data_IF_207737928758
#
_entry.id   IF_207737928758
#
_cell.length_a   1.000
_cell.length_b   1.000
_cell.length_c   1.000
_cell.angle_alpha   90.00
_cell.angle_beta   90.00
_cell.angle_gamma   90.00
#
_symmetry.space_group_name_H-M   'P 1'
#
loop_
_entity.id
_entity.type
_entity.pdbx_description
1 polymer ?
#
# COMPACT_ATOMS: atom_id res chain seq x y z
N UNK A 1 9.18 25.44 -48.35
CA UNK A 1 10.29 25.80 -46.60
C UNK A 1 9.19 25.30 -46.08
N UNK A 2 9.70 24.18 -45.25
CA UNK A 2 9.10 23.63 -44.08
C UNK A 2 8.56 24.35 -42.96
N UNK A 3 7.27 24.59 -42.73
CA UNK A 3 7.49 24.71 -41.07
C UNK A 3 6.88 23.47 -40.01
N UNK A 4 8.28 23.44 -39.59
CA UNK A 4 7.78 22.28 -38.10
C UNK A 4 6.30 21.71 -37.86
N UNK A 5 6.15 20.88 -38.24
CA UNK A 5 5.23 20.46 -37.02
C UNK A 5 5.83 20.19 -35.66
N UNK A 6 5.29 20.86 -34.30
CA UNK A 6 5.50 20.43 -33.30
C UNK A 6 5.26 19.14 -32.75
N UNK A 7 5.50 17.81 -32.55
CA UNK A 7 5.06 17.06 -32.12
C UNK A 7 4.81 16.95 -31.05
N UNK A 8 3.15 16.24 -30.86
CA UNK A 8 2.74 16.64 -29.15
C UNK A 8 3.57 15.56 -28.23
N UNK A 9 4.02 15.77 -27.70
CA UNK A 9 4.86 14.67 -26.61
C UNK A 9 3.55 14.74 -25.54
N UNK A 10 3.01 13.51 -26.18
CA UNK A 10 1.95 12.64 -25.26
C UNK A 10 2.07 11.94 -24.35
N UNK A 11 3.17 12.15 -23.69
CA UNK A 11 3.48 11.60 -22.33
C UNK A 11 3.54 12.65 -21.36
N UNK A 12 3.46 12.06 -20.02
CA UNK A 12 2.97 12.15 -18.68
C UNK A 12 4.76 12.81 -18.24
N UNK A 13 4.55 14.45 -18.15
CA UNK A 13 5.78 15.03 -17.40
C UNK A 13 5.71 14.60 -16.18
N UNK A 14 7.22 13.56 -15.81
CA UNK A 14 7.54 13.20 -14.81
C UNK A 14 8.64 14.06 -13.88
N UNK A 15 8.08 14.61 -12.48
CA UNK A 15 8.20 15.86 -11.56
C UNK A 15 9.88 15.39 -11.86
N UNK A 16 11.23 16.36 -12.15
CA UNK A 16 12.66 16.27 -11.57
C UNK A 16 12.80 15.75 -10.61
N UNK A 17 12.16 15.90 -9.31
CA UNK A 17 12.61 15.38 -7.87
C UNK A 17 12.08 14.01 -7.56
N UNK A 18 11.41 13.60 -8.47
CA UNK A 18 11.03 11.86 -8.61
C UNK A 18 11.92 11.19 -9.29
N UNK A 19 13.06 11.85 -10.30
CA UNK A 19 14.01 11.07 -11.01
C UNK A 19 15.17 11.21 -10.06
N UNK A 20 15.38 11.90 -8.96
CA UNK A 20 16.29 12.22 -8.57
C UNK A 20 16.65 11.16 -6.96
N UNK A 21 15.26 10.92 -6.54
CA UNK A 21 15.16 10.79 -5.27
C UNK A 21 15.88 8.94 -5.26
N UNK A 22 16.23 8.53 -4.10
CA UNK A 22 17.25 7.46 -3.47
C UNK A 22 16.08 6.44 -3.99
N UNK A 23 16.49 5.02 -4.89
CA UNK A 23 15.44 4.16 -4.51
C UNK A 23 15.73 3.10 -3.21
N UNK A 24 15.05 2.68 -2.82
CA UNK A 24 15.46 1.39 -1.16
C UNK A 24 15.97 0.27 -1.77
N UNK A 25 16.39 -0.49 -1.13
CA UNK A 25 17.49 -1.58 -1.80
C UNK A 25 15.93 -2.44 -1.78
N UNK A 26 16.52 -3.60 -2.74
CA UNK A 26 15.91 -4.53 -3.38
C UNK A 26 16.63 -5.94 -2.92
N UNK A 27 16.51 -7.11 -2.30
CA UNK A 27 16.67 -7.94 -1.66
C UNK A 27 15.96 -9.26 -2.81
N UNK A 28 16.74 -10.24 -2.71
CA UNK A 28 16.54 -11.74 -3.11
C UNK A 28 16.74 -12.42 -2.97
N UNK A 29 16.10 -13.01 -1.66
CA UNK A 29 16.65 -14.20 -0.81
C UNK A 29 16.51 -15.40 -1.56
N UNK A 30 17.70 -16.26 -1.44
CA UNK A 30 17.54 -17.36 -1.92
C UNK A 30 16.69 -18.11 -1.61
N UNK A 31 16.68 -19.43 -1.71
CA UNK A 31 15.24 -20.82 -1.26
C UNK A 31 15.50 -20.65 0.15
N UNK A 32 16.95 -21.32 0.92
CA UNK A 32 17.46 -20.99 1.68
C UNK A 32 17.42 -20.08 2.80
N UNK A 33 17.95 -18.74 2.68
CA UNK A 33 17.55 -18.50 3.35
C UNK A 33 16.26 -17.28 3.41
N UNK A 34 15.36 -17.67 2.84
CA UNK A 34 13.95 -17.53 2.65
C UNK A 34 13.18 -18.73 3.74
N UNK A 35 13.72 -19.41 4.29
CA UNK A 35 12.99 -20.53 5.17
C UNK A 35 13.34 -19.99 6.21
N UNK A 36 13.56 -19.10 7.08
CA UNK A 36 13.82 -18.42 8.15
C UNK A 36 13.78 -16.51 7.75
N UNK A 37 12.36 -16.05 8.37
CA UNK A 37 12.10 -14.81 8.07
C UNK A 37 12.94 -13.88 8.29
N UNK A 38 12.94 -13.83 9.89
CA UNK A 38 13.27 -13.30 10.79
C UNK A 38 14.66 -13.24 11.11
N UNK A 39 15.39 -14.23 10.80
CA UNK A 39 16.97 -14.41 10.65
C UNK A 39 17.69 -13.60 9.11
N UNK A 40 16.64 -13.55 8.38
CA UNK A 40 16.91 -12.59 6.65
C UNK A 40 16.81 -11.50 6.89
N UNK A 41 15.76 -11.21 7.73
CA UNK A 41 15.21 -9.44 8.01
C UNK A 41 16.60 -9.23 9.15
N UNK A 42 17.15 -9.63 10.01
CA UNK A 42 17.95 -9.43 10.82
C UNK A 42 19.68 -9.50 9.83
N UNK A 43 19.52 -10.27 8.97
CA UNK A 43 20.61 -10.29 7.76
C UNK A 43 20.82 -8.60 7.45
N UNK A 44 20.16 -8.41 6.74
CA UNK A 44 19.63 -7.22 5.84
C UNK A 44 19.55 -5.38 6.55
N UNK A 45 19.20 -5.54 7.91
CA UNK A 45 18.48 -5.04 8.44
C UNK A 45 19.89 -4.01 8.73
N UNK A 46 21.18 -4.10 8.72
CA UNK A 46 21.90 -3.08 8.71
C UNK A 46 22.24 -2.15 7.48
N UNK A 47 22.09 -2.72 6.61
CA UNK A 47 21.96 -2.02 5.09
C UNK A 47 20.29 -1.18 4.92
N UNK A 48 19.49 -1.55 5.28
CA UNK A 48 18.30 -1.36 4.58
C UNK A 48 17.61 -0.36 5.79
N UNK A 49 18.15 -0.34 7.42
CA UNK A 49 17.68 0.80 8.13
C UNK A 49 18.13 2.11 7.44
N UNK A 50 19.19 2.54 7.09
CA UNK A 50 19.84 3.50 6.53
C UNK A 50 18.99 3.97 5.55
N UNK A 51 17.88 3.11 5.09
CA UNK A 51 16.59 3.95 4.32
C UNK A 51 15.09 3.77 4.77
N UNK A 52 15.18 3.16 5.90
CA UNK A 52 14.03 2.99 7.00
C UNK A 52 12.54 1.87 6.22
N UNK A 53 13.08 1.81 4.55
CA UNK A 53 12.26 0.76 4.06
C UNK A 53 12.95 -0.04 3.17
N UNK A 54 12.77 -1.52 2.68
CA UNK A 54 13.55 -1.97 1.48
C UNK A 54 12.45 -2.82 0.93
N UNK A 55 12.17 -3.67 0.00
CA UNK A 55 11.89 -4.36 -1.04
C UNK A 55 12.50 -5.79 -0.46
N UNK A 56 11.53 -7.14 0.16
CA UNK A 56 11.99 -8.13 -0.82
C UNK A 56 11.51 -8.74 -1.74
N UNK A 57 12.00 -9.30 -2.77
CA UNK A 57 11.42 -10.47 -4.02
C UNK A 57 11.27 -11.68 -3.74
N UNK A 58 10.61 -12.43 -3.18
CA UNK A 58 10.33 -13.65 -2.97
C UNK A 58 10.85 -15.05 -3.57
N UNK A 59 11.62 -15.93 -3.68
CA UNK A 59 12.32 -16.60 -4.39
C UNK A 59 10.69 -17.67 -4.71
N UNK A 60 9.99 -17.99 -3.92
CA UNK A 60 8.31 -18.26 -4.41
C UNK A 60 7.83 -17.35 -5.35
N UNK A 61 7.15 -18.44 -5.86
CA UNK A 61 5.66 -17.86 -6.58
C UNK A 61 4.43 -17.34 -5.77
N UNK A 62 3.81 -16.37 -6.18
CA UNK A 62 2.61 -15.51 -5.47
C UNK A 62 1.88 -16.67 -5.87
N UNK A 63 0.71 -17.08 -4.61
CA UNK A 63 -0.80 -17.68 -4.79
C UNK A 63 -1.28 -17.12 -6.40
N UNK A 64 -1.87 -17.85 -6.61
CA UNK A 64 -2.68 -18.08 -8.17
C UNK A 64 -4.04 -16.42 -7.91
N UNK A 65 -4.58 -16.15 -8.68
CA UNK A 65 -5.26 -14.73 -8.44
C UNK A 65 -6.63 -15.13 -7.88
N UNK A 66 -7.15 -16.63 -8.47
CA UNK A 66 -8.02 -17.29 -7.41
C UNK A 66 -8.56 -17.98 -6.30
N UNK A 67 -7.37 -18.27 -5.79
CA UNK A 67 -6.75 -18.64 -4.79
C UNK A 67 -6.95 -17.73 -3.44
N UNK A 68 -5.83 -16.68 -3.99
CA UNK A 68 -6.31 -15.44 -2.89
C UNK A 68 -7.08 -14.96 -2.92
N UNK A 69 -7.96 -14.33 -3.81
CA UNK A 69 -9.35 -13.83 -3.82
C UNK A 69 -10.54 -14.94 -2.91
N UNK A 70 -10.19 -16.41 -2.86
CA UNK A 70 -11.03 -17.01 -2.20
C UNK A 70 -10.67 -17.23 -0.67
N UNK A 71 -9.45 -16.63 -0.27
CA UNK A 71 -8.78 -16.95 0.80
C UNK A 71 -9.68 -15.47 1.76
N UNK A 72 -9.35 -14.07 0.76
CA UNK A 72 -10.02 -13.22 1.33
C UNK A 72 -11.40 -13.22 1.57
N UNK A 73 -12.03 -13.96 0.24
CA UNK A 73 -13.88 -13.81 0.20
C UNK A 73 -14.11 -14.63 1.81
N UNK A 74 -13.39 -15.79 1.93
CA UNK A 74 -13.56 -16.84 3.28
C UNK A 74 -13.39 -15.95 4.62
N UNK A 75 -12.26 -15.00 4.56
CA UNK A 75 -12.29 -14.55 5.82
C UNK A 75 -12.78 -13.56 5.79
N UNK A 76 -13.42 -13.04 4.61
CA UNK A 76 -14.58 -11.76 5.37
C UNK A 76 -15.73 -12.40 5.58
N UNK A 77 -16.23 -14.06 5.07
CA UNK A 77 -17.73 -14.24 5.51
C UNK A 77 -17.69 -15.08 6.99
N UNK A 78 -16.13 -14.92 7.10
CA UNK A 78 -16.34 -15.13 9.10
C UNK A 78 -16.66 -13.88 9.41
N UNK A 79 -16.53 -13.12 9.63
CA UNK A 79 -16.74 -11.70 10.07
C UNK A 79 -18.11 -11.45 10.07
N UNK A 80 -18.78 -11.98 8.66
CA UNK A 80 -20.56 -12.09 8.72
C UNK A 80 -21.13 -13.16 8.17
N UNK A 81 -21.35 -14.37 8.59
CA UNK A 81 -21.39 -15.73 8.28
C UNK A 81 -23.00 -15.73 7.35
N UNK A 82 -23.70 -14.70 7.87
CA UNK A 82 -25.32 -14.63 7.10
C UNK A 82 -24.84 -14.07 6.10
N UNK A 83 -24.28 -13.37 5.61
CA UNK A 83 -24.40 -12.25 4.54
C UNK A 83 -23.08 -12.36 3.36
N UNK A 84 -23.01 -11.94 2.01
CA UNK A 84 -22.18 -12.10 1.05
C UNK A 84 -20.89 -11.32 1.54
N UNK A 85 -19.53 -11.92 1.37
CA UNK A 85 -18.49 -11.20 1.97
C UNK A 85 -18.57 -10.27 1.07
N UNK A 86 -17.97 -9.18 1.86
CA UNK A 86 -18.70 -7.88 1.84
C UNK A 86 -17.69 -7.13 2.94
N UNK A 87 -17.07 -5.59 2.69
CA UNK A 87 -16.11 -5.10 3.37
C UNK A 87 -16.17 -3.34 2.95
N UNK A 88 -15.89 -2.61 4.05
CA UNK A 88 -16.47 -1.15 4.24
C UNK A 88 -15.47 -0.22 4.12
N UNK A 89 -15.44 0.60 2.82
CA UNK A 89 -14.55 1.84 2.91
C UNK A 89 -14.44 2.83 3.49
N UNK A 90 -13.33 3.62 3.20
CA UNK A 90 -13.33 4.98 3.68
C UNK A 90 -12.89 6.18 2.73
N UNK A 91 -13.63 7.10 2.52
CA UNK A 91 -12.86 8.48 1.59
C UNK A 91 -12.02 9.26 1.89
N UNK A 92 -11.06 9.27 1.13
CA UNK A 92 -10.21 9.78 1.16
C UNK A 92 -10.06 11.04 0.58
N UNK A 93 -9.96 12.44 1.27
CA UNK A 93 -9.50 13.97 -0.10
C UNK A 93 -8.21 13.48 -1.01
N UNK A 94 -8.11 13.91 -1.94
CA UNK A 94 -6.38 14.65 -2.42
C UNK A 94 -7.12 15.65 -3.14
N UNK A 95 -5.89 17.09 -2.85
CA UNK A 95 -5.79 17.77 -3.33
C UNK A 95 -6.43 18.98 -2.46
N UNK A 96 -5.62 20.47 -3.13
CA UNK A 96 -5.61 21.48 -1.85
C UNK A 96 -7.02 22.23 -1.47
N UNK A 97 -7.24 21.94 -0.34
CA UNK A 97 -8.35 23.12 0.16
C UNK A 97 -7.68 24.39 1.08
N UNK A 98 -7.98 25.52 0.18
CA UNK A 98 -7.85 26.54 1.32
C UNK A 98 -8.61 27.00 2.39
N UNK A 99 -7.64 26.39 3.78
CA UNK A 99 -8.12 26.95 5.16
C UNK A 99 -8.95 28.04 5.45
N UNK A 100 -9.16 28.78 4.42
CA UNK A 100 -10.05 29.84 4.20
C UNK A 100 -11.72 29.11 4.17
N UNK A 101 -11.85 27.53 4.03
CA UNK A 101 -13.27 27.76 3.32
C UNK A 101 -13.59 26.06 4.15
N UNK A 102 -13.16 26.21 5.45
CA UNK A 102 -13.08 25.47 6.38
C UNK A 102 -14.65 25.61 7.32
N UNK A 103 -15.75 25.99 6.01
CA UNK A 103 -17.49 25.31 6.94
C UNK A 103 -17.38 23.94 7.17
N UNK A 104 -18.05 23.62 8.16
CA UNK A 104 -18.11 22.42 8.62
C UNK A 104 -18.97 21.18 7.82
N UNK A 105 -18.24 20.85 6.83
CA UNK A 105 -19.13 20.50 5.54
C UNK A 105 -18.71 18.88 5.76
N UNK A 106 -18.17 18.34 6.90
CA UNK A 106 -17.72 17.44 7.35
C UNK A 106 -18.78 16.48 8.20
N UNK A 107 -19.92 16.60 7.04
CA UNK A 107 -21.22 15.86 8.33
C UNK A 107 -21.21 14.53 8.63
N UNK A 108 -20.43 13.68 7.99
CA UNK A 108 -19.89 12.14 8.56
C UNK A 108 -18.40 12.06 8.89
N UNK A 109 -18.33 10.95 10.31
CA UNK A 109 -17.09 10.67 10.24
C UNK A 109 -16.06 10.33 9.30
N UNK A 110 -14.68 10.05 9.04
CA UNK A 110 -13.89 9.34 8.69
C UNK A 110 -14.38 7.97 8.43
N UNK A 111 -14.49 7.27 9.36
CA UNK A 111 -15.26 6.12 9.88
C UNK A 111 -16.53 5.78 9.47
N UNK A 112 -17.31 6.79 9.04
CA UNK A 112 -18.67 6.65 8.05
C UNK A 112 -18.61 7.00 6.93
N UNK A 113 -17.83 7.26 5.83
CA UNK A 113 -17.86 8.36 4.84
C UNK A 113 -17.57 7.26 3.42
N UNK A 114 -17.42 5.95 3.76
CA UNK A 114 -17.84 5.33 2.63
C UNK A 114 -18.43 4.00 2.74
N UNK A 115 -18.47 3.52 1.84
CA UNK A 115 -19.96 1.96 1.36
C UNK A 115 -19.09 0.90 1.92
N UNK A 116 -20.18 0.18 1.68
CA UNK A 116 -19.57 -1.39 1.48
C UNK A 116 -19.63 -1.48 0.08
N UNK A 117 -18.95 -2.79 0.00
CA UNK A 117 -18.50 -3.38 -1.19
C UNK A 117 -18.18 -4.97 -1.28
N UNK A 118 -18.75 -5.70 -2.41
CA UNK A 118 -17.99 -6.95 -2.84
C UNK A 118 -16.77 -6.44 -3.27
N UNK A 119 -16.18 -7.80 -3.10
CA UNK A 119 -14.08 -7.48 -4.14
C UNK A 119 -14.43 -6.98 -5.57
N UNK A 120 -15.73 -7.59 -6.32
CA UNK A 120 -16.28 -7.18 -7.26
C UNK A 120 -16.84 -6.13 -7.75
N UNK A 121 -17.37 -5.51 -6.95
CA UNK A 121 -18.14 -4.16 -7.19
C UNK A 121 -16.91 -2.92 -7.00
N UNK A 122 -16.04 -3.48 -5.98
CA UNK A 122 -15.02 -2.20 -5.95
C UNK A 122 -14.03 -2.27 -7.36
N UNK A 123 -13.50 -3.57 -7.24
CA UNK A 123 -12.75 -3.80 -8.41
C UNK A 123 -13.27 -3.08 -9.97
N UNK A 124 -14.41 -2.96 -10.27
CA UNK A 124 -14.85 -2.71 -11.09
C UNK A 124 -15.00 -0.94 -11.07
N UNK A 125 -15.28 -0.54 -9.94
CA UNK A 125 -15.70 0.74 -9.27
C UNK A 125 -14.22 1.53 -9.79
N UNK A 126 -13.19 1.00 -9.21
CA UNK A 126 -11.56 1.07 -9.51
C UNK A 126 -11.09 1.09 -10.81
N UNK A 127 -11.37 -0.19 -11.86
CA UNK A 127 -11.17 0.33 -13.06
C UNK A 127 -12.02 1.41 -13.83
N UNK A 128 -13.17 1.74 -13.83
CA UNK A 128 -14.10 3.03 -14.00
C UNK A 128 -12.90 3.97 -13.82
N UNK A 129 -12.82 4.63 -12.25
CA UNK A 129 -12.20 5.95 -11.65
C UNK A 129 -10.49 5.96 -12.91
N UNK A 130 -10.10 4.64 -12.92
CA UNK A 130 -8.70 4.49 -13.46
C UNK A 130 -8.71 5.05 -14.85
N UNK A 131 -9.87 5.00 -15.32
CA UNK A 131 -9.88 5.14 -17.47
C UNK A 131 -10.10 6.78 -17.11
N UNK A 132 -10.53 7.46 -15.77
CA UNK A 132 -11.13 8.44 -15.97
C UNK A 132 -9.69 9.68 -15.98
N UNK A 133 -9.17 9.19 -14.69
CA UNK A 133 -7.82 9.50 -14.29
C UNK A 133 -6.63 9.69 -15.04
N UNK A 134 -6.33 8.33 -15.64
CA UNK A 134 -5.04 8.28 -16.47
C UNK A 134 -5.46 8.32 -17.77
N UNK A 135 -3.98 9.39 -17.92
CA UNK A 135 -4.47 9.61 -19.85
C UNK A 135 -4.57 8.31 -20.59
N UNK A 136 -5.27 8.51 -21.85
CA UNK A 136 -5.29 7.80 -22.93
C UNK A 136 -4.48 7.50 -23.73
N UNK A 137 -3.77 6.28 -23.42
CA UNK A 137 -2.60 5.54 -24.22
C UNK A 137 -3.25 5.03 -25.68
N UNK A 138 -2.95 5.22 -27.04
CA UNK A 138 -3.37 5.06 -28.35
C UNK A 138 -2.75 3.59 -27.97
N UNK A 139 -3.54 2.59 -29.15
CA UNK A 139 -2.90 1.21 -29.01
C UNK A 139 -2.05 1.07 -29.92
N UNK A 140 -1.90 0.37 -29.87
CA UNK A 140 0.23 -0.01 -30.47
C UNK A 140 1.16 0.70 -30.15
N UNK A 141 1.74 1.45 -29.13
CA UNK A 141 3.09 1.29 -28.46
C UNK A 141 3.29 0.79 -27.08
N UNK A 142 4.08 -0.30 -27.72
CA UNK A 142 4.85 -1.23 -26.59
C UNK A 142 5.54 -0.71 -25.47
N UNK A 143 4.69 -0.70 -24.43
CA UNK A 143 4.99 0.08 -23.17
C UNK A 143 4.54 -0.66 -22.47
N UNK A 144 4.50 -0.58 -20.99
CA UNK A 144 3.36 0.03 -19.47
C UNK A 144 2.94 0.97 -20.18
N UNK A 145 0.96 0.74 -19.57
CA UNK A 145 0.52 2.15 -19.55
C UNK A 145 0.77 2.71 -18.57
N UNK A 146 1.14 3.79 -18.92
CA UNK A 146 1.68 5.30 -18.31
C UNK A 146 2.68 4.91 -17.15
N UNK A 147 3.79 4.98 -17.01
CA UNK A 147 5.14 4.56 -16.03
C UNK A 147 4.61 4.68 -15.04
N UNK A 148 5.30 3.86 -13.83
CA UNK A 148 5.18 4.25 -12.86
C UNK A 148 5.91 5.66 -12.44
N UNK A 149 7.16 6.30 -12.53
CA UNK A 149 6.70 7.42 -12.30
C UNK A 149 6.12 8.73 -12.86
N UNK A 150 5.20 8.42 -13.83
CA UNK A 150 4.33 8.95 -14.57
C UNK A 150 2.72 9.31 -13.82
N UNK A 151 2.86 7.90 -13.57
CA UNK A 151 1.22 7.84 -12.03
C UNK A 151 1.98 8.69 -11.37
N UNK A 152 2.85 8.32 -10.52
CA UNK A 152 3.49 8.96 -9.85
C UNK A 152 3.57 10.89 -9.12
N UNK A 153 3.48 10.92 -10.58
CA UNK A 153 3.73 12.57 -11.08
C UNK A 153 2.27 13.08 -10.83
N UNK A 154 0.78 12.21 -11.47
CA UNK A 154 0.00 12.68 -11.84
C UNK A 154 -0.81 12.75 -10.14
N UNK A 155 -0.18 11.60 -9.10
CA UNK A 155 -0.85 11.58 -7.69
C UNK A 155 -0.33 13.10 -7.14
N UNK A 156 1.20 13.22 -7.02
CA UNK A 156 1.41 14.34 -6.79
C UNK A 156 0.92 15.98 -7.02
N UNK A 157 0.73 16.05 -8.95
CA UNK A 157 0.21 17.05 -9.25
C UNK A 157 -1.58 16.84 -8.91
N UNK A 158 -2.31 16.00 -8.69
CA UNK A 158 -3.28 15.75 -8.04
C UNK A 158 -3.37 16.56 -6.63
N UNK A 159 -2.45 16.62 -6.09
CA UNK A 159 -2.63 16.99 -4.00
C UNK A 159 -2.04 18.37 -4.01
N UNK A 160 -1.87 19.08 -5.31
CA UNK A 160 -1.35 20.38 -5.50
C UNK A 160 -2.95 21.04 -6.42
N UNK A 161 -4.33 19.95 -6.53
CA UNK A 161 -4.88 20.69 -7.92
C UNK A 161 -6.36 20.59 -6.60
N UNK A 162 -7.70 21.02 -7.59
CA UNK A 162 -8.91 20.73 -7.36
C UNK A 162 -9.60 19.41 -6.30
N UNK A 163 -9.69 19.59 -4.94
CA UNK A 163 -10.12 18.41 -4.56
C UNK A 163 -11.06 17.17 -5.14
N UNK A 164 -10.90 15.96 -4.63
CA UNK A 164 -11.12 15.55 -4.96
C UNK A 164 -11.14 13.53 -4.05
N UNK A 165 -12.35 12.74 -4.53
CA UNK A 165 -12.59 12.20 -2.77
C UNK A 165 -11.98 10.23 -4.02
N UNK A 166 -11.01 9.60 -3.32
CA UNK A 166 -11.19 8.68 -3.62
C UNK A 166 -11.78 7.41 -2.51
N UNK A 167 -12.02 6.25 -2.69
CA UNK A 167 -11.95 5.18 -1.29
C UNK A 167 -11.31 4.64 -0.81
N UNK A 168 -10.79 4.24 0.21
CA UNK A 168 -9.96 3.22 0.44
C UNK A 168 -10.54 2.03 1.73
N UNK A 169 -10.33 0.86 1.73
CA UNK A 169 -10.82 0.39 2.84
C UNK A 169 -9.14 -0.45 3.30
N UNK A 170 -9.27 0.46 4.41
CA UNK A 170 -8.12 -0.22 5.46
C UNK A 170 -8.23 -0.38 6.81
N UNK A 171 -7.03 -1.66 7.22
CA UNK A 171 -7.05 -2.29 8.75
C UNK A 171 -8.73 -2.84 8.23
N UNK A 172 -8.95 -4.06 7.61
CA UNK A 172 -9.99 -4.64 7.28
C UNK A 172 -9.37 -6.46 8.08
N UNK A 173 -10.02 -6.55 9.03
CA UNK A 173 -9.21 -7.83 9.44
C UNK A 173 -9.57 -8.96 8.65
N UNK A 174 -8.34 -10.45 8.42
CA UNK A 174 -8.77 -10.91 7.62
C UNK A 174 -7.46 -11.45 7.17
N UNK A 175 -7.27 -12.66 5.81
CA UNK A 175 -5.81 -12.04 4.94
C UNK A 175 -6.53 -12.99 3.83
N UNK A 176 -5.22 -13.12 2.72
CA UNK A 176 -5.61 -13.32 1.37
C UNK A 176 -4.54 -14.79 1.54
N UNK A 177 -3.52 -15.29 2.45
CA UNK A 177 -2.88 -16.27 2.80
C UNK A 177 -3.79 -17.52 2.81
N UNK A 178 -3.99 -18.40 2.83
CA UNK A 178 -4.58 -19.40 3.15
C UNK A 178 -3.67 -20.19 4.80
N UNK A 179 -4.75 -20.33 5.92
CA UNK A 179 -4.70 -20.82 6.52
C UNK A 179 -3.05 -21.48 6.99
N UNK A 180 -2.82 -21.49 8.23
CA UNK A 180 -1.38 -22.43 8.71
C UNK A 180 -1.72 -23.59 8.38
N UNK A 181 -0.66 -24.35 8.33
CA UNK A 181 -0.96 -26.17 8.33
C UNK A 181 -2.02 -26.69 7.49
N UNK A 182 -2.38 -25.86 6.25
CA UNK A 182 -3.60 -26.65 5.22
C UNK A 182 -2.68 -27.12 4.31
N UNK A 183 -2.59 -28.07 4.52
CA UNK A 183 -1.67 -29.42 3.59
C UNK A 183 -2.77 -29.31 2.42
N UNK A 184 -1.76 -29.34 1.75
CA UNK A 184 -1.71 -29.67 0.28
C UNK A 184 -1.04 -29.63 -0.79
N UNK A 185 -0.47 -31.07 -1.42
CA UNK A 185 0.53 -31.27 -1.75
C UNK A 185 0.84 -30.43 -2.68
N UNK A 186 1.61 -30.10 -3.25
CA UNK A 186 2.72 -29.59 -4.74
C UNK A 186 2.64 -28.06 -5.01
N UNK A 187 2.29 -26.87 -3.97
CA UNK A 187 2.63 -25.78 -4.35
C UNK A 187 3.37 -24.31 -4.02
N UNK A 188 4.65 -24.58 -3.83
CA UNK A 188 5.93 -23.66 -3.63
C UNK A 188 5.69 -22.05 -3.78
N UNK A 189 4.79 -21.97 -2.86
CA UNK A 189 4.44 -20.70 -2.62
C UNK A 189 4.37 -20.15 -1.51
N UNK A 190 4.55 -18.48 -1.42
CA UNK A 190 4.76 -17.78 -0.77
C UNK A 190 3.97 -17.77 0.32
N UNK A 191 2.71 -17.95 0.58
CA UNK A 191 1.12 -18.27 1.15
C UNK A 191 1.78 -19.92 2.14
N UNK A 192 2.30 -20.19 1.53
CA UNK A 192 2.78 -21.84 2.55
C UNK A 192 3.87 -21.66 3.11
N UNK A 193 4.66 -20.85 2.73
CA UNK A 193 6.00 -20.31 3.82
C UNK A 193 6.21 -20.28 5.12
N UNK A 194 7.36 -19.80 5.63
CA UNK A 194 7.27 -18.75 7.31
C UNK A 194 7.09 -17.57 6.67
N UNK A 195 7.24 -17.12 5.29
CA UNK A 195 6.84 -15.69 5.32
C UNK A 195 4.88 -15.26 5.28
N UNK A 196 4.47 -16.95 5.74
CA UNK A 196 2.83 -16.21 5.39
C UNK A 196 2.52 -15.25 6.57
N UNK A 197 1.78 -14.20 6.25
CA UNK A 197 1.82 -12.95 7.46
C UNK A 197 0.59 -13.29 8.35
N UNK A 198 0.12 -14.52 8.30
CA UNK A 198 -0.68 -15.12 9.48
C UNK A 198 -0.35 -15.73 10.44
N UNK A 199 1.20 -15.76 10.60
CA UNK A 199 1.96 -16.69 11.63
C UNK A 199 3.33 -15.78 11.57
N UNK A 200 4.08 -15.24 10.44
CA UNK A 200 5.36 -14.72 10.44
C UNK A 200 5.23 -13.92 11.84
N UNK A 201 4.67 -13.21 12.62
CA UNK A 201 4.79 -12.65 13.93
C UNK A 201 5.23 -13.42 15.07
N UNK A 202 4.63 -14.48 14.78
CA UNK A 202 5.18 -16.07 15.89
C UNK A 202 6.42 -16.54 15.12
N UNK A 203 6.90 -16.53 14.09
CA UNK A 203 8.45 -17.46 13.83
C UNK A 203 9.50 -17.20 15.10
N UNK A 204 9.55 -18.03 14.95
CA UNK A 204 11.19 -18.18 16.09
C UNK A 204 11.90 -16.36 15.86
N UNK A 205 12.48 -16.38 16.46
CA UNK A 205 13.32 -15.02 17.12
C UNK A 205 12.53 -13.60 17.30
N UNK A 206 10.91 -13.87 16.63
CA UNK A 206 10.20 -13.00 17.16
C UNK A 206 9.80 -12.70 18.68
N UNK A 207 9.90 -11.63 19.15
CA UNK A 207 9.21 -11.49 20.41
C UNK A 207 7.91 -11.24 20.43
N UNK A 208 6.98 -11.11 20.08
CA UNK A 208 5.08 -11.59 19.65
C UNK A 208 5.32 -12.62 20.07
N UNK A 209 6.00 -13.49 19.38
CA UNK A 209 5.45 -15.18 20.02
C UNK A 209 4.67 -15.16 21.30
N UNK A 210 5.42 -14.64 22.16
CA UNK A 210 5.07 -14.52 23.35
C UNK A 210 3.63 -14.08 23.96
N UNK A 211 3.26 -13.22 23.12
CA UNK A 211 1.86 -12.73 23.21
C UNK A 211 0.55 -13.70 22.95
N UNK A 212 -0.25 -14.16 24.54
CA UNK A 212 -1.11 -14.63 23.80
C UNK A 212 -2.03 -14.39 23.35
N UNK A 213 -2.43 -12.82 23.06
CA UNK A 213 -4.10 -12.11 22.54
C UNK A 213 -3.66 -12.74 21.06
N UNK A 214 -4.54 -12.47 20.23
CA UNK A 214 -4.36 -11.91 18.94
C UNK A 214 -4.90 -10.10 18.74
N UNK A 215 -3.82 -9.29 18.36
CA UNK A 215 -3.93 -8.22 17.99
C UNK A 215 -4.10 -7.81 17.05
N UNK A 216 -4.82 -7.45 16.24
CA UNK A 216 -5.20 -7.15 14.51
C UNK A 216 -3.97 -5.93 14.40
N UNK A 217 -3.47 -6.04 13.29
CA UNK A 217 -2.02 -5.82 13.04
C UNK A 217 -0.86 -5.81 13.67
N UNK A 218 -0.80 -6.33 14.42
CA UNK A 218 0.69 -6.70 15.34
C UNK A 218 0.82 -8.17 15.16
N UNK A 219 -0.12 -9.04 15.66
CA UNK A 219 -0.10 -10.14 16.08
C UNK A 219 -0.63 -11.35 14.78
N UNK A 220 -1.89 -10.64 14.32
CA UNK A 220 -2.79 -11.21 12.91
C UNK A 220 -2.90 -9.84 11.69
N UNK A 221 -2.62 -10.66 10.80
CA UNK A 221 -2.64 -9.57 10.01
C UNK A 221 -3.80 -8.83 8.92
N UNK A 222 -3.63 -8.00 9.04
CA UNK A 222 -4.58 -7.04 8.43
C UNK A 222 -4.55 -6.94 6.70
N UNK A 223 -5.68 -6.90 6.12
CA UNK A 223 -5.55 -6.26 4.35
C UNK A 223 -6.36 -4.81 3.89
N UNK A 224 -5.34 -4.30 3.24
CA UNK A 224 -6.01 -3.33 2.69
C UNK A 224 -6.20 -3.51 0.93
N UNK A 225 -7.37 -2.71 0.54
CA UNK A 225 -7.67 -3.00 -0.42
C UNK A 225 -8.06 -1.34 -1.44
N UNK A 226 -7.75 -1.20 -2.09
CA UNK A 226 -6.85 0.60 -2.58
C UNK A 226 -7.57 0.72 -4.25
N UNK A 227 -7.54 1.76 -4.78
CA UNK A 227 -8.04 1.93 -6.27
C UNK A 227 -6.75 2.88 -6.18
N UNK A 228 -6.59 3.58 -7.50
CA UNK A 228 -5.55 4.77 -7.89
C UNK A 228 -5.74 5.71 -7.31
N UNK A 229 -4.59 5.90 -7.00
CA UNK A 229 -4.83 7.50 -6.02
C UNK A 229 -5.33 7.39 -4.40
N UNK A 230 -5.48 6.46 -4.01
CA UNK A 230 -5.96 5.97 -2.23
C UNK A 230 -4.36 5.93 -1.81
N UNK A 231 -4.45 6.23 -0.47
CA UNK A 231 -2.78 6.94 -0.26
C UNK A 231 -2.87 6.69 1.29
N UNK A 232 -2.09 6.34 2.37
CA UNK A 232 -1.92 6.34 3.72
C UNK A 232 -0.91 7.34 4.44
N UNK A 233 -1.32 8.21 5.40
CA UNK A 233 -0.50 9.24 5.79
C UNK A 233 1.21 8.92 5.98
N UNK A 234 1.68 9.98 6.25
CA UNK A 234 3.19 9.88 6.85
C UNK A 234 2.70 9.46 8.56
N UNK A 235 3.42 7.82 9.12
CA UNK A 235 2.94 7.03 10.45
C UNK A 235 4.72 6.64 10.66
N UNK A 236 4.40 6.57 11.87
CA UNK A 236 5.19 5.15 12.16
C UNK A 236 4.37 4.27 12.76
N UNK A 237 5.10 2.90 12.78
CA UNK A 237 4.19 1.81 13.41
C UNK A 237 4.19 2.19 15.26
N UNK A 238 3.13 1.53 15.69
CA UNK A 238 3.03 1.40 16.95
C UNK A 238 3.90 0.98 17.29
N UNK A 239 4.19 1.45 18.68
CA UNK A 239 5.55 1.10 19.58
C UNK A 239 6.98 0.50 18.69
N UNK A 240 6.95 1.17 17.42
CA UNK A 240 8.51 1.29 16.71
C UNK A 240 8.59 -0.14 16.08
N UNK A 241 7.01 -0.88 16.06
CA UNK A 241 7.66 -2.20 15.33
C UNK A 241 8.04 -2.15 14.13
N UNK A 242 8.40 -3.43 13.45
CA UNK A 242 9.09 -3.83 12.01
C UNK A 242 7.36 -4.11 11.58
N UNK A 243 7.33 -3.31 10.12
CA UNK A 243 6.07 -3.57 9.37
C UNK A 243 6.30 -4.81 8.09
N UNK A 244 5.48 -5.57 8.43
CA UNK A 244 5.76 -6.64 6.51
C UNK A 244 4.26 -6.11 5.76
N UNK A 245 4.76 -5.88 4.79
CA UNK A 245 3.47 -5.67 3.66
C UNK A 245 3.79 -6.54 2.77
N UNK A 246 2.72 -7.32 2.10
CA UNK A 246 2.43 -8.26 1.10
C UNK A 246 1.65 -7.54 -0.12
N UNK A 247 2.19 -7.24 -1.35
CA UNK A 247 0.81 -7.12 -2.34
C UNK A 247 0.49 -8.08 -3.07
N UNK A 248 -0.47 -8.94 -2.53
CA UNK A 248 -1.11 -9.90 -3.16
C UNK A 248 -1.49 -10.18 -4.82
N UNK A 249 -2.27 -8.92 -4.95
CA UNK A 249 -2.71 -9.01 -6.43
C UNK A 249 -2.91 -7.10 -6.53
N UNK A 250 -2.71 -6.62 -8.17
CA UNK A 250 -3.71 -5.65 -8.39
C UNK A 250 -2.57 -4.70 -8.76
N UNK A 251 -2.74 -3.30 -9.02
CA UNK A 251 -1.47 -2.50 -9.83
C UNK A 251 -0.33 -2.23 -8.27
N UNK A 252 0.86 -1.63 -9.14
CA UNK A 252 1.68 -1.55 -7.94
C UNK A 252 1.57 -0.53 -6.67
N UNK A 253 2.28 -0.56 -5.77
CA UNK A 253 2.14 0.83 -4.64
C UNK A 253 3.32 1.49 -4.43
N UNK A 254 3.54 2.07 -4.54
CA UNK A 254 4.61 3.62 -4.01
C UNK A 254 4.44 3.66 -3.04
N UNK A 255 6.04 3.77 -2.31
CA UNK A 255 5.66 4.24 -0.88
C UNK A 255 7.52 4.88 -1.23
N UNK A 256 7.22 5.81 0.01
CA UNK A 256 8.76 6.78 0.80
C UNK A 256 8.69 6.29 1.97
N UNK A 257 9.68 5.85 2.32
CA UNK A 257 10.70 5.84 3.67
C UNK A 257 11.76 7.11 4.13
N UNK A 258 11.33 7.16 5.65
CA UNK A 258 12.30 7.96 6.09
C UNK A 258 13.44 7.03 6.72
N UNK A 259 14.45 7.21 7.19
CA UNK A 259 15.38 6.10 8.08
C UNK A 259 15.20 6.33 9.60
N UNK A 260 15.22 5.76 10.24
CA UNK A 260 15.00 6.04 11.71
C UNK A 260 15.93 7.48 12.58
N UNK A 261 17.01 6.98 12.04
CA UNK A 261 18.04 8.53 12.32
C UNK A 261 17.48 9.53 11.97
N UNK A 262 16.40 9.77 10.51
CA UNK A 262 16.21 10.92 10.57
C UNK A 262 14.68 11.60 11.28
N UNK A 263 14.25 10.47 12.00
CA UNK A 263 12.87 11.03 12.50
C UNK A 263 12.76 11.86 12.80
N UNK A 264 13.53 12.41 14.01
CA UNK A 264 13.10 13.87 14.84
C UNK A 264 13.38 15.66 13.47
N UNK A 265 14.37 14.56 12.71
CA UNK A 265 14.43 15.86 11.69
C UNK A 265 13.53 15.55 10.65
N UNK A 266 12.60 14.86 10.12
CA UNK A 266 11.43 14.91 9.72
C UNK A 266 10.08 15.37 10.22
N UNK A 267 10.11 15.16 11.45
CA UNK A 267 9.38 15.79 12.24
C UNK A 267 9.13 17.29 12.55
N UNK A 268 10.39 17.90 12.86
CA UNK A 268 10.91 19.15 12.40
C UNK A 268 10.14 19.94 11.63
N UNK A 269 10.00 19.49 10.05
CA UNK A 269 10.24 19.91 8.85
C UNK A 269 8.64 19.65 8.80
N UNK A 270 7.83 18.92 9.32
CA UNK A 270 6.56 18.57 9.09
C UNK A 270 5.84 19.85 10.17
N UNK A 271 6.28 19.94 11.25
CA UNK A 271 6.59 20.78 11.91
C UNK A 271 6.27 22.06 11.44
N UNK A 272 7.05 22.67 10.91
CA UNK A 272 7.96 23.94 9.90
C UNK A 272 6.99 24.50 8.93
N UNK A 273 6.90 23.20 7.93
CA UNK A 273 6.76 23.33 6.71
C UNK A 273 5.18 22.92 6.46
N UNK A 274 4.78 21.92 7.28
CA UNK A 274 3.19 21.38 6.92
C UNK A 274 2.23 22.06 7.96
N UNK A 275 2.39 22.33 9.49
CA UNK A 275 1.74 23.11 9.99
C UNK A 275 1.73 25.16 10.02
N UNK A 276 3.00 25.34 9.55
CA UNK A 276 3.57 26.65 9.38
C UNK A 276 3.90 26.67 10.70
N UNK A 277 4.68 26.07 11.92
CA UNK A 277 5.48 26.44 12.84
C UNK A 277 4.37 26.26 13.76
N UNK A 278 2.87 25.82 13.93
CA UNK A 278 2.11 25.74 14.79
C UNK A 278 2.20 24.66 15.46
N UNK A 279 2.56 24.51 16.71
CA UNK A 279 2.95 23.01 18.08
C UNK A 279 1.42 22.50 18.14
N UNK A 280 0.28 22.91 17.84
CA UNK A 280 -1.33 22.46 17.99
C UNK A 280 -2.18 22.96 17.54
N UNK A 281 -2.23 22.82 15.97
CA UNK A 281 -3.20 22.75 14.82
C UNK A 281 -4.59 22.53 15.31
N UNK A 282 -5.11 22.02 16.53
CA UNK A 282 -5.85 21.48 16.42
C UNK A 282 -7.87 22.35 16.34
#
# INVERSE_FOLDING_TARGET
>A
MGGGSVGSETGVDVLPWLKALPLAPEYRPTLSEFQDPIAYIFKIEKEASQYGICKIIPPLAPSAKKTAISNLNRSLASLNPNSEPTFSTRQQQIGWCPRKQLHPVVRKSVWQSGETYTLRQFEAKAKQFSKTRLPHQPSGKAGPKNGPLAVESLFWKATADKPFSVEYANDLPGSAFPEPGAAGMQDEAVGRSAWNMRAVSRSRGSLLRFMPEEIPGVTSPMVYIAMLFSWFAWHVEDHDLHSLNYLHLGAPKTWYGVPREAAFAFEDVIRAHGYGGELNPL
#
